data_IF_194978475746
#
_entry.id   IF_194978475746
#
_cell.length_a   1.000
_cell.length_b   1.000
_cell.length_c   1.000
_cell.angle_alpha   90.00
_cell.angle_beta   90.00
_cell.angle_gamma   90.00
#
_symmetry.space_group_name_H-M   'P 1'
#
loop_
_entity.id
_entity.type
_entity.pdbx_description
1 polymer ?
#
# COMPACT_ATOMS: atom_id res chain seq x y z
N UNK A 1 13.99 6.87 -5.82
CA UNK A 1 15.13 6.33 -6.21
C UNK A 1 14.71 5.34 -4.67
N UNK A 2 13.96 4.05 -4.95
CA UNK A 2 13.60 3.34 -3.63
C UNK A 2 14.66 2.45 -3.11
N UNK A 3 15.39 2.67 -1.84
CA UNK A 3 16.11 2.07 -1.32
C UNK A 3 15.37 0.40 -0.85
N UNK A 4 15.49 -0.46 -1.29
CA UNK A 4 15.76 -1.87 -1.27
C UNK A 4 16.67 -2.33 -0.47
N UNK A 5 16.88 -2.82 0.58
CA UNK A 5 18.14 -3.20 1.56
C UNK A 5 17.87 -4.62 1.44
N UNK A 6 18.26 -5.42 0.50
CA UNK A 6 18.63 -6.84 0.29
C UNK A 6 19.42 -7.47 1.26
N UNK A 7 20.15 -7.11 2.24
CA UNK A 7 21.16 -7.45 3.32
C UNK A 7 21.31 -6.88 4.23
N UNK A 8 21.65 -7.24 5.20
CA UNK A 8 21.92 -6.24 6.64
C UNK A 8 23.27 -5.11 6.26
N UNK A 9 24.26 -6.05 5.43
CA UNK A 9 25.53 -5.51 5.06
C UNK A 9 25.23 -4.57 4.18
N UNK A 10 25.84 -3.11 3.48
CA UNK A 10 26.08 -2.56 2.31
C UNK A 10 26.39 -3.46 1.28
N UNK A 11 25.65 -2.86 0.18
CA UNK A 11 26.11 -3.23 -1.00
C UNK A 11 27.22 -2.57 -2.03
N UNK A 12 27.98 -3.07 -2.23
CA UNK A 12 29.34 -2.16 -2.67
C UNK A 12 29.14 -1.65 -4.20
N UNK A 13 28.18 -3.23 -4.97
CA UNK A 13 28.12 -2.93 -6.06
C UNK A 13 27.40 -3.80 -6.20
N UNK A 14 26.46 -3.88 -8.06
CA UNK A 14 25.37 -4.20 -8.54
C UNK A 14 25.33 -4.59 -9.81
N UNK A 15 25.21 -5.79 -10.69
CA UNK A 15 25.05 -5.47 -12.18
C UNK A 15 23.65 -5.84 -12.60
N UNK A 16 22.92 -5.77 -13.48
CA UNK A 16 21.77 -6.60 -14.17
C UNK A 16 22.37 -7.67 -15.43
N UNK A 17 21.55 -8.56 -15.59
CA UNK A 17 21.70 -9.11 -16.80
C UNK A 17 21.24 -9.16 -18.25
N UNK A 18 21.21 -8.96 -18.93
CA UNK A 18 20.59 -8.39 -20.28
C UNK A 18 19.60 -8.39 -20.52
N UNK A 19 18.40 -9.26 -19.88
CA UNK A 19 17.13 -9.29 -19.95
C UNK A 19 16.45 -8.33 -18.97
N UNK A 20 16.84 -7.87 -17.84
CA UNK A 20 16.73 -7.90 -16.44
C UNK A 20 16.32 -8.77 -15.68
N UNK A 21 15.94 -10.21 -16.06
CA UNK A 21 15.80 -11.24 -15.36
C UNK A 21 16.76 -11.64 -13.97
N UNK A 22 18.07 -11.33 -13.92
CA UNK A 22 18.78 -11.71 -12.79
C UNK A 22 19.54 -10.32 -12.36
N UNK A 23 19.96 -9.87 -11.17
CA UNK A 23 20.92 -9.12 -10.53
C UNK A 23 21.98 -9.89 -9.89
N UNK A 24 23.09 -9.45 -10.24
CA UNK A 24 24.51 -9.99 -9.20
C UNK A 24 24.69 -8.68 -8.50
N UNK A 25 24.61 -8.74 -6.69
CA UNK A 25 24.76 -8.13 -5.87
C UNK A 25 26.09 -8.63 -5.17
N UNK A 26 26.95 -7.32 -4.58
CA UNK A 26 28.13 -8.13 -3.79
C UNK A 26 28.18 -7.25 -2.36
N UNK A 27 27.51 -8.14 -1.22
CA UNK A 27 28.13 -7.64 -0.02
C UNK A 27 29.10 -7.23 0.13
N UNK A 28 29.33 -6.29 1.82
CA UNK A 28 30.90 -5.98 1.82
C UNK A 28 31.80 -7.43 2.36
N UNK A 29 31.30 -8.34 1.65
CA UNK A 29 32.04 -9.74 1.76
C UNK A 29 32.60 -9.93 0.94
N UNK A 30 33.49 -11.38 0.52
CA UNK A 30 34.26 -11.78 -1.05
C UNK A 30 32.95 -12.79 -1.96
N UNK A 31 31.81 -12.53 -1.37
CA UNK A 31 30.59 -13.59 -2.15
C UNK A 31 30.43 -12.14 -3.32
N UNK A 32 28.96 -13.25 -4.21
CA UNK A 32 28.65 -12.31 -5.26
C UNK A 32 27.11 -13.02 -4.95
N UNK A 33 26.06 -12.45 -4.83
CA UNK A 33 24.85 -12.94 -4.86
C UNK A 33 24.28 -12.85 -6.34
N UNK A 34 23.81 -13.96 -7.00
CA UNK A 34 23.18 -13.59 -7.99
C UNK A 34 21.46 -14.22 -7.88
N UNK A 35 20.51 -12.97 -7.76
CA UNK A 35 19.26 -13.24 -7.72
C UNK A 35 18.80 -13.31 -9.02
N UNK A 36 17.76 -14.35 -8.97
CA UNK A 36 16.83 -14.16 -10.05
C UNK A 36 15.18 -13.69 -10.05
N UNK A 37 15.07 -13.12 -11.22
CA UNK A 37 13.57 -12.62 -10.90
C UNK A 37 12.70 -13.60 -11.30
N UNK A 38 12.17 -14.33 -10.64
CA UNK A 38 11.13 -15.47 -10.50
C UNK A 38 9.53 -14.56 -11.19
N UNK A 39 9.34 -14.54 -12.37
CA UNK A 39 8.38 -13.89 -12.74
C UNK A 39 8.12 -12.69 -13.97
N UNK A 40 7.43 -12.71 -14.89
CA UNK A 40 7.62 -12.02 -16.16
C UNK A 40 6.53 -10.66 -15.25
N UNK A 41 5.71 -10.77 -14.98
CA UNK A 41 4.89 -9.77 -13.93
C UNK A 41 5.20 -8.92 -12.54
N UNK A 42 4.90 -7.22 -13.17
CA UNK A 42 5.64 -6.34 -12.41
C UNK A 42 4.45 -6.32 -11.45
N UNK A 43 5.31 -6.54 -9.93
CA UNK A 43 4.69 -6.49 -8.58
C UNK A 43 4.77 -4.45 -8.28
N UNK A 44 3.47 -4.57 -7.86
CA UNK A 44 3.18 -2.98 -7.57
C UNK A 44 2.96 -2.79 -6.56
N UNK A 45 2.37 -3.79 -5.19
CA UNK A 45 2.72 -3.89 -4.09
C UNK A 45 3.29 -5.31 -3.21
N UNK A 46 3.63 -5.49 -2.19
CA UNK A 46 4.35 -6.62 -1.43
C UNK A 46 3.89 -5.89 -0.25
N UNK A 47 3.17 -6.82 0.67
CA UNK A 47 3.39 -6.69 2.79
C UNK A 47 3.60 -7.79 3.35
N UNK A 48 4.07 -7.93 4.55
CA UNK A 48 4.29 -8.95 5.05
C UNK A 48 3.39 -8.66 6.80
N UNK A 49 2.78 -9.59 6.68
CA UNK A 49 2.26 -10.47 8.35
C UNK A 49 2.83 -10.68 8.94
N UNK A 50 3.25 -9.94 9.69
CA UNK A 50 4.52 -10.67 11.12
C UNK A 50 4.11 -11.17 11.68
N UNK A 51 2.60 -11.94 12.24
CA UNK A 51 2.49 -13.11 13.10
C UNK A 51 2.09 -14.17 12.63
N UNK A 52 1.53 -14.16 11.78
CA UNK A 52 1.42 -15.18 10.77
C UNK A 52 2.57 -15.86 9.59
N UNK A 53 3.48 -14.98 9.71
CA UNK A 53 4.47 -15.15 8.12
C UNK A 53 3.75 -14.98 7.02
N UNK A 54 2.93 -14.71 6.77
CA UNK A 54 2.41 -14.55 5.20
C UNK A 54 3.01 -13.07 5.02
N UNK A 55 3.29 -13.48 3.25
CA UNK A 55 3.31 -12.05 2.69
C UNK A 55 2.18 -12.32 1.51
N UNK A 56 1.52 -11.08 1.33
CA UNK A 56 0.68 -10.58 0.29
C UNK A 56 1.45 -9.95 -0.93
N UNK A 57 1.34 -10.35 -2.33
CA UNK A 57 1.85 -9.40 -3.50
C UNK A 57 0.42 -9.18 -4.28
N UNK A 58 -0.03 -8.17 -5.01
CA UNK A 58 -0.49 -7.69 -6.17
C UNK A 58 0.35 -6.88 -7.17
N UNK A 59 -0.24 -7.37 -8.30
CA UNK A 59 0.64 -7.19 -9.62
C UNK A 59 0.00 -6.62 -10.66
N UNK A 60 0.48 -6.02 -11.93
CA UNK A 60 -0.06 -6.11 -13.11
C UNK A 60 -0.80 -7.08 -13.98
N UNK A 61 -1.01 -8.17 -13.56
CA UNK A 61 -1.51 -9.43 -13.79
C UNK A 61 -3.05 -9.41 -13.62
N UNK A 62 -3.23 -8.21 -12.65
CA UNK A 62 -4.59 -8.51 -11.92
C UNK A 62 -4.84 -9.60 -10.54
N UNK A 63 -3.72 -9.67 -10.69
CA UNK A 63 -4.39 -10.65 -9.49
C UNK A 63 -3.70 -10.29 -7.71
N UNK A 64 -3.40 -11.00 -6.82
CA UNK A 64 -2.97 -10.64 -5.50
C UNK A 64 -2.62 -12.31 -5.40
N UNK A 65 -1.62 -12.59 -4.45
CA UNK A 65 -0.90 -13.84 -4.16
C UNK A 65 -0.65 -14.20 -2.62
N UNK A 66 -1.19 -14.87 -1.86
CA UNK A 66 -0.94 -15.00 -0.72
C UNK A 66 0.23 -15.86 -0.43
N UNK A 67 1.61 -15.63 0.04
CA UNK A 67 2.47 -16.60 -0.05
C UNK A 67 2.75 -17.26 1.91
N UNK A 68 2.88 -18.08 1.76
CA UNK A 68 2.92 -19.11 2.96
C UNK A 68 4.27 -19.51 2.79
N UNK A 69 4.48 -20.05 4.12
CA UNK A 69 6.45 -21.12 4.47
C UNK A 69 5.53 -22.47 4.38
N UNK A 70 5.47 -23.55 3.21
CA UNK A 70 5.70 -24.87 3.94
C UNK A 70 7.09 -25.79 3.50
N UNK A 71 7.43 -26.15 4.76
CA UNK A 71 8.82 -26.58 4.42
C UNK A 71 10.03 -26.24 4.20
N UNK A 72 9.68 -24.59 4.84
CA UNK A 72 11.37 -24.03 4.48
C UNK A 72 11.14 -23.05 2.84
N UNK A 73 9.93 -23.80 1.92
CA UNK A 73 9.51 -23.00 0.30
C UNK A 73 8.22 -22.48 1.09
N UNK A 74 8.54 -21.28 0.05
CA UNK A 74 7.61 -20.41 -0.20
C UNK A 74 6.50 -20.39 -1.01
N UNK A 75 5.07 -20.66 -1.03
CA UNK A 75 4.16 -21.41 -1.84
C UNK A 75 3.02 -20.27 -2.13
N UNK A 76 2.49 -20.11 -3.19
CA UNK A 76 2.14 -18.69 -4.15
C UNK A 76 0.32 -19.52 -3.71
N UNK A 77 -0.69 -18.78 -3.11
CA UNK A 77 -2.08 -19.00 -2.89
C UNK A 77 -2.57 -18.24 -3.91
N UNK A 78 -3.29 -18.25 -4.70
CA UNK A 78 -4.11 -17.50 -5.85
C UNK A 78 -5.29 -16.62 -4.82
N UNK A 79 -5.21 -15.53 -5.12
CA UNK A 79 -6.40 -14.50 -4.77
C UNK A 79 -6.92 -13.86 -5.80
N UNK A 80 -7.78 -13.96 -6.30
CA UNK A 80 -9.26 -13.78 -7.39
C UNK A 80 -9.90 -12.32 -7.18
N UNK A 81 -9.05 -10.94 -7.19
CA UNK A 81 -9.78 -9.94 -7.43
C UNK A 81 -10.81 -9.37 -7.82
N UNK A 82 -10.99 -9.81 -8.99
CA UNK A 82 -12.13 -9.71 -9.60
C UNK A 82 -12.26 -8.36 -10.17
N UNK A 83 -10.94 -7.61 -10.56
CA UNK A 83 -10.09 -6.61 -11.10
C UNK A 83 -10.13 -6.36 -13.01
N UNK A 84 -10.36 -5.88 -13.63
CA UNK A 84 -10.03 -5.60 -14.63
C UNK A 84 -9.01 -4.55 -15.16
N UNK A 85 -8.32 -4.00 -14.85
CA UNK A 85 -7.33 -3.12 -14.65
C UNK A 85 -6.21 -3.93 -13.20
N UNK A 86 -4.87 -3.53 -13.42
CA UNK A 86 -3.51 -3.82 -12.65
C UNK A 86 -4.20 -3.33 -11.29
N UNK A 87 -3.67 -3.98 -10.53
CA UNK A 87 -3.54 -3.74 -8.87
C UNK A 87 -2.30 -3.10 -8.58
N UNK A 88 -2.32 -1.49 -7.75
CA UNK A 88 -1.49 -1.21 -7.85
C UNK A 88 -0.84 -0.68 -5.81
N UNK A 89 -1.48 -1.53 -5.17
CA UNK A 89 -0.80 -1.51 -3.80
C UNK A 89 -1.72 -2.30 -2.84
N UNK A 90 -1.43 -2.83 -1.53
CA UNK A 90 -1.54 -4.06 -1.42
C UNK A 90 -1.12 -3.93 0.29
N UNK A 91 -2.08 -4.08 1.62
CA UNK A 91 -1.67 -4.09 2.89
C UNK A 91 -2.51 -5.25 3.34
N UNK A 92 -2.05 -5.84 4.34
CA UNK A 92 -2.44 -6.76 5.17
C UNK A 92 -3.12 -5.60 6.58
N UNK A 93 -4.33 -6.37 7.42
CA UNK A 93 -4.97 -5.56 7.97
C UNK A 93 -4.34 -6.21 9.28
N UNK A 94 -4.26 -4.82 10.39
CA UNK A 94 -3.00 -5.29 11.99
C UNK A 94 -3.74 -6.74 12.63
N UNK A 95 -4.91 -7.33 12.52
CA UNK A 95 -5.52 -8.48 12.45
C UNK A 95 -4.79 -9.82 12.05
N UNK A 96 -4.02 -9.24 10.80
CA UNK A 96 -3.64 -10.31 9.92
C UNK A 96 -4.70 -11.26 8.96
N UNK A 97 -6.14 -11.03 9.27
CA UNK A 97 -7.48 -11.87 8.99
C UNK A 97 -8.20 -11.30 7.75
N UNK A 98 -7.52 -10.21 7.42
CA UNK A 98 -7.84 -9.55 5.54
C UNK A 98 -6.97 -8.67 5.62
N UNK A 99 -6.72 -8.58 3.86
CA UNK A 99 -5.86 -7.49 3.31
C UNK A 99 -6.76 -6.81 2.35
N UNK A 100 -6.14 -5.40 1.97
CA UNK A 100 -6.91 -4.78 1.03
C UNK A 100 -5.69 -3.99 0.16
N UNK A 101 -6.66 -4.43 -1.45
CA UNK A 101 -5.64 -4.15 -2.66
C UNK A 101 -6.10 -3.35 -3.19
N UNK A 102 -5.60 -1.99 -3.61
CA UNK A 102 -5.87 -0.90 -4.90
C UNK A 102 -5.77 -1.08 -6.03
N UNK A 103 -6.47 -0.26 -6.98
CA UNK A 103 -6.50 -0.64 -8.22
C UNK A 103 -6.59 0.48 -9.29
N UNK A 104 -6.13 0.61 -10.18
CA UNK A 104 -6.57 1.25 -11.45
C UNK A 104 -7.69 1.16 -11.88
N UNK A 105 -9.08 0.12 -11.45
CA UNK A 105 -10.58 -0.45 -11.94
C UNK A 105 -11.20 0.87 -10.84
N UNK A 106 -10.59 2.30 -10.38
CA UNK A 106 -11.48 2.51 -9.35
C UNK A 106 -12.50 2.16 -8.28
N UNK A 107 -12.01 1.17 -7.44
CA UNK A 107 -11.85 0.67 -6.04
C UNK A 107 -10.95 -0.37 -5.65
N UNK A 108 -11.48 -0.60 -4.27
CA UNK A 108 -10.53 -1.36 -3.42
C UNK A 108 -11.27 -2.70 -3.29
N UNK A 109 -10.32 -3.62 -3.41
CA UNK A 109 -10.97 -5.31 -2.98
C UNK A 109 -10.11 -5.34 -1.39
N UNK A 110 -11.27 -5.87 -0.51
CA UNK A 110 -10.80 -6.27 0.61
C UNK A 110 -11.17 -7.93 0.59
N UNK A 111 -9.83 -8.66 0.68
CA UNK A 111 -10.07 -10.16 -0.04
C UNK A 111 -9.84 -10.96 1.89
N UNK A 112 -10.59 -11.67 2.12
CA UNK A 112 -10.60 -12.50 3.29
C UNK A 112 -10.43 -13.75 3.33
N UNK A 113 -9.62 -14.62 4.26
CA UNK A 113 -10.17 -15.94 3.90
C UNK A 113 -11.26 -16.66 4.85
N UNK A 114 -12.23 -17.53 4.08
CA UNK A 114 -12.99 -18.22 4.51
C UNK A 114 -12.78 -19.40 4.44
N UNK A 115 -12.54 -19.75 5.65
CA UNK A 115 -12.19 -21.00 6.54
C UNK A 115 -13.72 -22.34 5.86
N UNK A 116 -14.50 -21.64 5.70
CA UNK A 116 -15.96 -23.33 5.53
C UNK A 116 -15.28 -23.49 4.56
N UNK A 117 -14.87 -22.62 3.16
CA UNK A 117 -14.95 -23.28 2.16
C UNK A 117 -13.24 -22.82 1.10
N UNK A 118 -12.21 -23.06 2.33
CA UNK A 118 -10.83 -22.73 2.54
C UNK A 118 -10.57 -22.59 0.95
N UNK A 119 -11.00 -20.87 1.21
CA UNK A 119 -10.76 -20.11 -0.54
C UNK A 119 -10.34 -18.31 0.33
N UNK A 120 -9.62 -17.90 -0.29
CA UNK A 120 -9.73 -16.49 -0.76
C UNK A 120 -11.19 -15.97 -1.16
N UNK A 121 -11.96 -14.54 -0.49
CA UNK A 121 -13.24 -13.80 -0.88
C UNK A 121 -12.50 -12.83 -0.96
N UNK A 122 -12.73 -11.42 -1.86
CA UNK A 122 -13.04 -10.74 -2.26
C UNK A 122 -14.37 -9.92 -2.25
N UNK A 123 -14.64 -8.46 -1.27
CA UNK A 123 -15.57 -7.92 -1.41
C UNK A 123 -14.87 -6.25 -1.88
N UNK A 124 -16.14 -5.95 -2.92
CA UNK A 124 -15.25 -4.58 -3.49
C UNK A 124 -15.77 -3.18 -2.66
N UNK A 125 -15.36 -2.28 -2.63
CA UNK A 125 -15.32 -0.59 -1.97
C UNK A 125 -15.47 0.00 -3.18
N UNK A 126 -16.79 0.31 -3.94
CA UNK A 126 -16.64 1.56 -5.46
C UNK A 126 -16.89 2.39 -5.32
N UNK A 127 -17.71 2.60 -4.18
CA UNK A 127 -18.28 4.13 -4.49
C UNK A 127 -17.77 4.67 -3.41
N UNK A 128 -17.25 6.50 -3.01
CA UNK A 128 -16.65 7.11 -4.03
C UNK A 128 -15.71 7.08 -4.88
N UNK A 129 -15.28 6.00 -5.03
CA UNK A 129 -13.63 6.23 -5.47
C UNK A 129 -13.45 6.31 -7.10
N UNK A 130 -13.37 7.54 -7.16
CA UNK A 130 -13.23 7.75 -8.93
C UNK A 130 -12.49 7.89 -9.96
N UNK A 131 -10.66 7.21 -9.33
CA UNK A 131 -9.71 7.13 -9.88
C UNK A 131 -8.75 6.04 -9.22
N UNK A 132 -7.85 5.58 -9.96
CA UNK A 132 -6.96 5.04 -9.17
C UNK A 132 -6.51 5.36 -7.78
N UNK A 133 -6.58 4.16 -7.16
CA UNK A 133 -5.74 3.88 -5.45
C UNK A 133 -4.48 4.19 -5.43
N UNK A 134 -3.82 4.87 -5.12
CA UNK A 134 -2.39 5.11 -4.66
C UNK A 134 -2.04 4.58 -3.68
N UNK A 135 -2.55 4.72 -2.49
CA UNK A 135 -1.95 4.08 -1.49
C UNK A 135 -3.63 3.78 -0.24
N UNK A 136 -3.02 3.16 0.96
CA UNK A 136 -3.90 2.12 1.74
C UNK A 136 -3.25 2.23 3.00
N UNK A 137 -4.25 2.20 3.90
CA UNK A 137 -3.73 2.49 5.13
C UNK A 137 -4.90 1.46 6.26
N UNK A 138 -4.34 0.51 7.36
CA UNK A 138 -5.61 0.46 8.54
C UNK A 138 -5.42 0.69 9.74
N UNK A 139 -6.25 1.61 9.75
CA UNK A 139 -6.73 1.90 11.03
C UNK A 139 -6.33 0.65 12.36
N UNK A 140 -6.17 0.99 13.66
CA UNK A 140 -5.71 -0.05 13.66
C UNK A 140 -6.91 -1.11 14.43
N UNK A 141 -8.30 -0.26 14.95
CA UNK A 141 -8.99 -1.13 15.35
C UNK A 141 -9.86 -2.11 14.06
N UNK A 142 -8.80 -2.41 13.20
CA UNK A 142 -9.07 -3.53 12.11
C UNK A 142 -9.94 -3.07 11.24
N UNK A 143 -10.91 -2.24 11.35
CA UNK A 143 -12.20 -1.79 10.68
C UNK A 143 -11.87 -0.73 9.72
N UNK A 144 -11.59 0.26 10.01
CA UNK A 144 -11.53 1.68 9.18
C UNK A 144 -10.53 1.42 8.29
N UNK A 145 -10.19 1.88 6.62
CA UNK A 145 -9.35 1.80 5.77
C UNK A 145 -9.11 3.04 5.01
N UNK A 146 -8.21 4.12 5.60
CA UNK A 146 -7.92 4.78 4.43
C UNK A 146 -7.14 4.66 3.60
N UNK A 147 -7.23 5.28 2.43
CA UNK A 147 -7.47 5.83 0.68
C UNK A 147 -6.94 6.72 0.24
N UNK A 148 -5.77 7.27 -0.33
CA UNK A 148 -5.34 8.26 -0.98
C UNK A 148 -5.42 7.47 -2.45
N UNK A 149 -6.17 8.43 -3.34
CA UNK A 149 -6.49 8.37 -4.51
C UNK A 149 -6.00 9.64 -5.69
N UNK A 150 -5.73 9.04 -7.33
CA UNK A 150 -5.38 10.13 -7.74
C UNK A 150 -6.14 10.92 -8.23
N UNK A 151 -7.82 10.91 -7.59
CA UNK A 151 -8.83 12.18 -7.59
C UNK A 151 -8.76 12.95 -6.69
N UNK A 152 -7.67 13.28 -5.90
CA UNK A 152 -7.21 14.36 -5.15
C UNK A 152 -7.68 14.18 -3.87
N UNK A 153 -8.46 12.54 -3.20
CA UNK A 153 -9.25 12.78 -2.34
C UNK A 153 -8.36 11.96 -1.34
N UNK A 154 -8.74 12.50 0.06
CA UNK A 154 -8.03 10.68 0.67
C UNK A 154 -9.57 10.40 1.71
N UNK A 155 -9.82 9.27 2.05
CA UNK A 155 -10.90 8.81 2.49
C UNK A 155 -10.73 7.86 2.87
N UNK A 156 -11.66 7.76 4.12
CA UNK A 156 -11.84 6.61 5.81
C UNK A 156 -13.36 5.87 5.05
N UNK A 157 -12.96 4.16 4.74
CA UNK A 157 -14.47 3.39 4.67
C UNK A 157 -13.77 2.62 5.45
N UNK A 158 -15.98 1.98 5.85
CA UNK A 158 -15.80 0.74 6.44
C UNK A 158 -15.63 -0.20 6.04
N UNK A 159 -14.22 -0.80 6.03
CA UNK A 159 -13.87 -2.26 5.86
C UNK A 159 -14.14 -3.44 6.87
N UNK A 160 -15.11 -3.41 7.38
CA UNK A 160 -15.71 -4.48 8.28
C UNK A 160 -16.60 -5.59 7.78
N UNK A 161 -16.12 -6.69 7.80
CA UNK A 161 -17.08 -7.82 7.14
C UNK A 161 -17.98 -8.46 7.16
N UNK A 162 -18.38 -8.25 8.88
CA UNK A 162 -19.50 -9.06 9.16
C UNK A 162 -20.39 -8.14 9.86
N UNK A 163 -20.24 -7.10 10.14
CA UNK A 163 -21.82 -6.52 11.06
C UNK A 163 -21.18 -4.58 11.37
N UNK A 164 -21.71 -3.94 10.08
CA UNK A 164 -21.53 -2.47 9.15
C UNK A 164 -22.17 -2.48 7.82
N UNK A 165 -22.80 -1.70 7.63
CA UNK A 165 -22.28 -1.45 5.98
C UNK A 165 -21.04 -1.46 5.78
N UNK A 166 -20.46 -2.48 4.84
CA UNK A 166 -19.34 -2.75 4.27
C UNK A 166 -19.32 -1.16 3.30
N UNK A 167 -17.80 -1.14 3.32
CA UNK A 167 -17.61 0.12 2.30
C UNK A 167 -17.91 1.46 1.88
N UNK A 168 -18.90 1.55 3.67
CA UNK A 168 -19.13 3.00 4.02
C UNK A 168 -18.44 3.95 4.22
N UNK A 169 -18.84 4.93 3.67
CA UNK A 169 -17.68 6.16 3.40
C UNK A 169 -17.90 7.01 4.96
N UNK A 170 -16.81 7.03 5.93
CA UNK A 170 -16.77 7.66 7.02
C UNK A 170 -16.55 8.45 7.12
N UNK A 171 -15.19 9.57 6.51
CA UNK A 171 -15.09 10.36 6.06
C UNK A 171 -13.99 10.43 4.97
N UNK A 172 -14.54 11.57 4.35
CA UNK A 172 -13.35 12.11 3.09
C UNK A 172 -12.95 13.97 2.91
N UNK A 173 -11.86 13.59 2.95
CA UNK A 173 -10.61 14.93 2.78
C UNK A 173 -9.86 15.30 1.87
N UNK A 174 -9.53 16.58 1.29
CA UNK A 174 -8.91 17.21 0.30
C UNK A 174 -10.28 17.46 -0.73
N UNK A 175 -9.82 18.11 -2.31
CA UNK A 175 -10.06 18.82 -3.62
C UNK A 175 -10.63 20.27 -3.13
N UNK A 176 -9.85 21.01 -2.06
CA UNK A 176 -10.40 22.17 -2.52
C UNK A 176 -9.50 22.95 -3.47
N UNK A 177 -9.73 23.40 -4.79
CA UNK A 177 -8.85 23.92 -6.07
C UNK A 177 -8.23 23.28 -6.35
N UNK A 178 -7.14 23.83 -6.77
CA UNK A 178 -5.68 23.26 -7.79
C UNK A 178 -4.99 21.78 -6.89
N UNK A 179 -6.29 20.80 -6.89
CA UNK A 179 -5.22 20.00 -5.35
C UNK A 179 -4.33 18.81 -6.22
N UNK A 180 -3.34 17.95 -5.44
CA UNK A 180 -2.63 17.25 -5.98
C UNK A 180 -3.21 15.58 -5.89
N UNK A 181 -2.58 14.73 -6.46
CA UNK A 181 -2.84 13.32 -6.45
C UNK A 181 -2.20 12.75 -4.66
N UNK A 182 -3.17 12.03 -4.00
CA UNK A 182 -2.77 11.95 -2.77
C UNK A 182 -2.06 10.14 -2.56
N UNK A 183 -0.51 10.43 -2.58
CA UNK A 183 -0.01 9.67 -2.94
C UNK A 183 0.69 8.74 -1.46
N UNK A 184 0.56 8.65 -0.51
CA UNK A 184 0.44 8.17 0.80
C UNK A 184 -0.39 8.50 1.58
N UNK A 185 -0.86 7.64 2.85
CA UNK A 185 -1.79 7.92 3.95
C UNK A 185 -1.53 7.62 5.05
N UNK A 186 -1.02 7.63 6.00
CA UNK A 186 -0.74 6.45 7.27
C UNK A 186 -2.04 7.00 8.92
N UNK A 187 -2.70 6.18 9.46
CA UNK A 187 -3.28 6.43 10.87
C UNK A 187 -1.76 6.64 11.67
N UNK A 188 -2.03 7.45 12.53
CA UNK A 188 -1.26 7.48 13.84
C UNK A 188 -1.60 5.81 14.76
N UNK A 189 -0.54 5.67 15.95
CA UNK A 189 -0.50 4.25 16.15
C UNK A 189 -1.93 4.24 16.88
N UNK A 190 -2.40 5.42 17.33
CA UNK A 190 -4.00 5.65 18.26
C UNK A 190 -4.80 5.17 17.38
N UNK A 191 -4.76 5.48 16.44
CA UNK A 191 -5.92 5.40 15.31
C UNK A 191 -6.56 7.26 15.28
N UNK A 192 -6.36 7.58 16.39
CA UNK A 192 -7.10 8.87 16.85
C UNK A 192 -6.49 9.68 15.80
N UNK A 193 -5.35 10.28 14.46
CA UNK A 193 -4.80 11.10 13.76
C UNK A 193 -4.85 10.36 12.09
N UNK A 194 -5.26 10.54 11.04
CA UNK A 194 -4.85 10.17 10.11
C UNK A 194 -3.60 11.20 8.80
N UNK A 195 -2.92 11.03 8.54
CA UNK A 195 -2.17 11.82 7.79
C UNK A 195 -2.31 11.43 6.49
N UNK A 196 -2.06 12.21 5.38
CA UNK A 196 -1.81 12.59 3.54
C UNK A 196 -0.70 13.02 3.06
N UNK A 197 0.02 12.61 2.19
CA UNK A 197 0.57 13.68 1.32
C UNK A 197 0.27 13.39 -0.15
N UNK A 198 0.34 14.96 -0.66
CA UNK A 198 -0.15 15.01 -2.36
C UNK A 198 0.98 15.55 -2.65
N UNK A 199 0.46 15.52 -4.31
CA UNK A 199 1.44 15.49 -5.28
C UNK A 199 1.25 17.57 -5.41
N UNK A 200 0.56 18.18 -4.37
CA UNK A 200 0.28 19.65 -4.32
C UNK A 200 1.73 20.14 -3.61
N UNK A 201 2.68 19.44 -3.33
CA UNK A 201 3.59 20.01 -2.44
C UNK A 201 2.54 19.63 -0.26
N UNK A 202 1.91 19.20 -0.89
CA UNK A 202 1.35 19.40 0.33
C UNK A 202 1.05 18.26 1.33
N UNK A 203 1.15 18.31 2.71
CA UNK A 203 0.89 17.14 4.35
C UNK A 203 0.16 17.57 4.82
N UNK A 204 -0.90 16.73 5.09
CA UNK A 204 -1.78 17.12 6.01
C UNK A 204 -2.05 16.11 6.84
N UNK A 205 -2.95 16.71 8.25
CA UNK A 205 -3.01 15.91 9.31
C UNK A 205 -4.42 16.12 9.72
N UNK A 206 -5.18 15.35 9.78
CA UNK A 206 -7.20 15.27 10.33
C UNK A 206 -6.69 14.68 11.69
N UNK A 207 -7.06 15.02 13.18
CA UNK A 207 -7.65 14.68 14.40
C UNK A 207 -8.98 14.71 14.66
N UNK A 208 -8.97 13.51 14.91
CA UNK A 208 -10.72 13.06 15.24
C UNK A 208 -10.79 13.53 16.60
N UNK A 209 -9.73 13.49 18.08
CA UNK A 209 -10.20 14.00 19.33
C UNK A 209 -10.63 14.90 19.26
N UNK A 210 -10.44 15.83 18.32
CA UNK A 210 -10.55 17.42 18.58
C UNK A 210 -12.04 18.33 17.70
N UNK A 211 -12.73 17.78 17.24
CA UNK A 211 -13.64 18.00 15.90
C UNK A 211 -12.92 17.51 15.01
N UNK A 212 -12.83 16.58 14.26
CA UNK A 212 -12.35 16.38 12.70
C UNK A 212 -11.51 17.91 12.45
N UNK A 213 -10.21 18.41 13.42
CA UNK A 213 -9.62 19.34 12.44
C UNK A 213 -8.53 19.16 11.44
N UNK A 214 -8.19 19.66 10.28
CA UNK A 214 -7.50 19.54 9.45
C UNK A 214 -6.10 20.32 9.47
N UNK A 215 -5.22 19.92 9.46
CA UNK A 215 -3.68 20.72 9.73
C UNK A 215 -3.22 20.74 8.41
N UNK A 216 -2.49 21.41 7.69
CA UNK A 216 -1.99 21.40 6.43
C UNK A 216 -0.33 22.38 6.12
N UNK A 217 0.75 21.35 6.09
CA UNK A 217 1.80 22.39 5.54
C UNK A 217 1.76 22.33 4.22
N UNK A 218 2.74 23.22 3.66
CA UNK A 218 2.32 23.60 2.51
C UNK A 218 4.08 23.66 2.09
N UNK A 219 4.94 22.73 1.07
CA UNK A 219 6.85 23.78 1.13
C UNK A 219 6.49 24.52 0.11
N UNK A 220 7.73 24.96 0.12
CA UNK A 220 8.10 26.62 -0.29
C UNK A 220 8.75 26.20 -2.30
N UNK A 221 9.23 24.73 -2.27
CA UNK A 221 9.70 24.41 -3.50
C UNK A 221 8.48 24.83 -4.59
N UNK A 222 9.73 25.63 -5.53
CA UNK A 222 8.73 26.10 -6.57
C UNK A 222 8.24 25.10 -7.56
N UNK A 223 7.38 24.96 -8.21
CA UNK A 223 6.16 23.95 -8.97
C UNK A 223 7.26 22.97 -9.90
N UNK A 224 8.51 22.97 -10.00
CA UNK A 224 9.14 22.49 -11.31
C UNK A 224 9.96 21.15 -10.48
N UNK A 225 9.85 20.85 -9.53
CA UNK A 225 10.22 19.70 -9.89
C UNK A 225 9.69 18.68 -8.46
N UNK A 226 7.96 18.37 -8.76
CA UNK A 226 7.27 17.95 -8.15
C UNK A 226 7.48 16.34 -7.84
N UNK A 227 8.10 15.52 -8.51
CA UNK A 227 8.24 14.37 -8.24
C UNK A 227 8.75 13.51 -7.25
N UNK A 228 10.11 14.60 -6.90
CA UNK A 228 10.75 14.59 -5.75
C UNK A 228 10.32 14.68 -4.56
N UNK A 229 9.91 15.70 -4.08
CA UNK A 229 8.71 16.20 -3.09
C UNK A 229 7.90 15.12 -2.51
N UNK A 230 6.91 14.73 -3.30
CA UNK A 230 5.88 13.44 -2.95
C UNK A 230 6.90 12.38 -2.60
N UNK A 231 8.28 11.72 -3.50
CA UNK A 231 9.06 11.01 -2.59
C UNK A 231 9.41 10.84 -1.10
N UNK A 232 10.03 12.40 -0.70
CA UNK A 232 10.20 12.73 0.41
C UNK A 232 9.36 12.80 1.11
N UNK A 233 7.98 12.98 1.29
CA UNK A 233 7.12 12.57 1.77
C UNK A 233 6.64 11.64 2.36
N UNK A 234 6.39 10.35 0.90
CA UNK A 234 6.26 9.20 1.69
C UNK A 234 7.13 8.64 2.75
N UNK A 235 8.55 8.76 2.55
CA UNK A 235 9.74 8.25 3.45
C UNK A 235 9.32 8.60 4.54
N UNK A 236 9.12 10.26 5.03
CA UNK A 236 8.55 10.55 6.65
C UNK A 236 7.47 10.13 6.80
N UNK A 237 6.73 9.56 5.96
CA UNK A 237 5.05 8.72 7.04
C UNK A 237 5.19 7.36 7.23
N UNK A 238 5.88 7.03 6.04
CA UNK A 238 6.33 5.26 6.88
C UNK A 238 7.66 5.10 7.52
N UNK A 239 8.83 5.96 7.82
CA UNK A 239 9.93 5.91 8.48
C UNK A 239 9.82 6.75 10.06
N UNK A 240 8.62 6.87 10.53
CA UNK A 240 8.29 6.92 11.67
C UNK A 240 7.33 7.14 12.65
N UNK A 241 6.81 5.95 13.40
CA UNK A 241 5.78 5.88 14.48
C UNK A 241 5.19 7.04 15.31
N UNK A 242 4.43 7.70 14.37
CA UNK A 242 3.65 8.63 15.20
C UNK A 242 2.12 8.19 15.42
#
# INVERSE_FOLDING_TARGET
MSLNQFLLEPITCHTWNRDHTQTALSPTNHEVHIYKKNGSQHITGINWAPKSDHIVTCGADRNAYVWSQKDGVWKPTLVILRIDVAATFVKWSPLENKFAVGSGARLISICYFESENDLWVSKHIKKPVHSTVLSLDWHPNNVLLAAGSYDFKCRVFSAYIKKMPFGQLMSEFGGSGTGGCVHGVRFSASGSRLAWVSHDSTASVADASKSVQISTLKTDHPQGNTEDTSCKYRVFLFEYNW
#
